data_IF_780932898577
#
_entry.id   IF_780932898577
#
_cell.length_a   1.000
_cell.length_b   1.000
_cell.length_c   1.000
_cell.angle_alpha   90.00
_cell.angle_beta   90.00
_cell.angle_gamma   90.00
#
_symmetry.space_group_name_H-M   'P 1'
#
loop_
_entity.id
_entity.type
_entity.pdbx_description
1 polymer ?
#
# COMPACT_ATOMS: atom_id res chain seq x y z
N UNK A 1 -11.90 -23.10 -6.82
CA UNK A 1 -12.59 -22.53 -7.78
C UNK A 1 -12.71 -21.27 -8.18
N UNK A 2 -12.42 -20.91 -9.52
CA UNK A 2 -12.31 -19.44 -10.77
C UNK A 2 -13.49 -19.09 -10.64
N UNK A 3 -13.54 -17.79 -9.46
CA UNK A 3 -14.95 -16.75 -9.31
C UNK A 3 -14.24 -16.05 -10.59
N UNK A 4 -15.55 -15.27 -11.45
CA UNK A 4 -14.99 -14.03 -11.88
C UNK A 4 -15.47 -12.85 -10.93
N UNK A 5 -13.79 -12.39 -11.12
CA UNK A 5 -14.11 -11.10 -10.48
C UNK A 5 -15.07 -9.80 -11.07
N UNK A 6 -15.74 -9.00 -10.50
CA UNK A 6 -16.32 -8.29 -10.96
C UNK A 6 -16.64 -7.00 -9.90
N UNK A 7 -16.41 -5.93 -10.69
CA UNK A 7 -16.67 -4.32 -9.88
C UNK A 7 -18.05 -4.11 -9.61
N UNK A 8 -18.76 -3.61 -8.50
CA UNK A 8 -19.91 -3.13 -7.91
C UNK A 8 -19.93 -1.70 -7.65
N UNK A 9 -20.43 -0.89 -8.27
CA UNK A 9 -20.95 0.45 -8.39
C UNK A 9 -22.11 1.08 -6.97
N UNK A 10 -22.02 1.89 -6.02
CA UNK A 10 -22.70 2.94 -5.25
C UNK A 10 -22.84 4.00 -5.31
N UNK A 11 -23.88 4.72 -5.78
CA UNK A 11 -24.14 6.43 -5.81
C UNK A 11 -25.17 6.96 -5.12
N UNK A 12 -24.35 7.96 -4.30
CA UNK A 12 -25.68 9.16 -3.80
C UNK A 12 -26.37 8.52 -2.85
N UNK A 13 -27.27 8.44 -2.49
CA UNK A 13 -28.15 8.46 -1.22
C UNK A 13 -27.95 6.53 -0.74
N UNK A 14 -27.59 5.74 -1.20
CA UNK A 14 -27.68 4.70 -1.31
C UNK A 14 -26.63 4.38 -0.84
N UNK A 15 -25.64 4.79 -1.42
CA UNK A 15 -24.28 4.66 -0.57
C UNK A 15 -24.36 4.54 1.09
N UNK A 16 -24.99 5.34 2.22
CA UNK A 16 -24.95 5.42 3.32
C UNK A 16 -25.87 4.05 4.01
N UNK A 17 -26.64 3.47 2.84
CA UNK A 17 -27.64 1.99 3.35
C UNK A 17 -26.30 0.88 3.16
N UNK A 18 -25.56 0.77 2.26
CA UNK A 18 -24.32 0.19 1.98
C UNK A 18 -23.12 0.62 3.00
N UNK A 19 -22.64 1.07 3.26
CA UNK A 19 -21.41 1.28 4.23
C UNK A 19 -21.52 0.83 4.95
N UNK A 20 -22.56 0.03 6.10
CA UNK A 20 -22.39 -0.74 7.06
C UNK A 20 -22.79 -1.84 6.72
N UNK A 21 -22.91 -2.41 5.68
CA UNK A 21 -23.71 -4.02 4.88
C UNK A 21 -22.10 -4.52 4.77
N UNK A 22 -21.90 -3.83 3.63
CA UNK A 22 -20.18 -4.40 2.85
C UNK A 22 -19.52 -3.83 3.23
N UNK A 23 -18.76 -4.93 4.53
CA UNK A 23 -17.56 -5.11 4.93
C UNK A 23 -16.71 -5.61 3.52
N UNK A 24 -15.50 -5.63 3.79
CA UNK A 24 -14.19 -5.85 2.49
C UNK A 24 -14.48 -7.37 3.54
N UNK A 25 -13.40 -8.35 2.73
CA UNK A 25 -13.47 -9.76 3.10
C UNK A 25 -14.23 -10.69 3.74
N UNK A 26 -15.34 -9.88 3.72
CA UNK A 26 -16.58 -11.40 4.11
C UNK A 26 -17.67 -11.23 2.48
N UNK A 27 -18.02 -12.50 2.96
CA UNK A 27 -18.67 -13.08 1.79
C UNK A 27 -20.25 -12.84 1.72
N UNK A 28 -21.00 -12.44 0.92
CA UNK A 28 -22.25 -11.88 0.57
C UNK A 28 -23.34 -12.67 -0.51
N UNK A 29 -24.19 -12.95 -0.24
CA UNK A 29 -24.93 -13.42 -1.36
C UNK A 29 -25.97 -11.88 -1.39
N UNK A 30 -25.92 -11.33 -3.16
CA UNK A 30 -25.92 -10.07 -3.43
C UNK A 30 -27.45 -10.61 -4.69
N UNK A 31 -28.58 -10.27 -4.71
CA UNK A 31 -29.50 -10.18 -5.51
C UNK A 31 -30.05 -8.83 -5.95
N UNK A 32 -30.68 -8.54 -7.05
CA UNK A 32 -31.39 -7.47 -7.50
C UNK A 32 -30.58 -6.42 -7.71
N UNK A 33 -29.29 -6.37 -8.18
CA UNK A 33 -28.37 -5.42 -8.52
C UNK A 33 -28.72 -5.02 -9.99
N UNK A 34 -28.04 -4.23 -10.81
CA UNK A 34 -28.27 -3.84 -12.31
C UNK A 34 -27.35 -4.17 -12.74
N UNK A 35 -26.98 -5.15 -14.11
CA UNK A 35 -25.90 -5.14 -14.68
C UNK A 35 -25.78 -4.12 -15.56
N UNK A 36 -24.63 -3.65 -15.70
CA UNK A 36 -24.03 -2.23 -16.95
C UNK A 36 -23.03 -2.16 -17.58
N UNK A 37 -23.12 -1.97 -18.86
CA UNK A 37 -21.33 -2.55 -19.38
C UNK A 37 -20.23 -1.29 -18.59
N UNK A 38 -19.16 -1.88 -18.44
CA UNK A 38 -18.36 -1.26 -17.61
C UNK A 38 -17.79 -0.26 -18.55
N UNK A 39 -17.52 0.69 -17.83
CA UNK A 39 -16.86 2.21 -17.88
C UNK A 39 -15.08 1.34 -18.46
N UNK A 40 -14.28 1.65 -19.21
CA UNK A 40 -12.88 0.98 -19.15
C UNK A 40 -11.91 1.58 -17.96
N UNK A 41 -12.63 3.38 -17.82
CA UNK A 41 -11.54 3.65 -16.51
C UNK A 41 -11.77 2.53 -14.82
N UNK A 42 -13.07 2.26 -14.96
CA UNK A 42 -12.75 1.45 -13.88
C UNK A 42 -13.23 -0.10 -13.85
N UNK A 43 -12.11 -0.72 -15.33
CA UNK A 43 -12.10 -2.22 -15.06
C UNK A 43 -11.33 -2.47 -13.96
N UNK A 44 -11.23 -3.79 -13.62
CA UNK A 44 -10.90 -4.65 -12.47
C UNK A 44 -10.61 -5.81 -12.65
N UNK A 45 -10.79 -5.99 -14.32
CA UNK A 45 -10.67 -7.64 -14.67
C UNK A 45 -10.90 -7.80 -16.12
N UNK A 46 -11.34 -8.93 -16.66
CA UNK A 46 -11.74 -9.05 -18.36
C UNK A 46 -13.16 -9.15 -18.37
N UNK A 47 -13.86 -9.09 -17.43
CA UNK A 47 -15.60 -9.40 -16.97
C UNK A 47 -16.09 -7.57 -17.93
N UNK A 48 -16.83 -7.75 -18.90
CA UNK A 48 -17.01 -6.76 -19.35
C UNK A 48 -18.13 -5.69 -18.86
N UNK A 49 -19.00 -6.37 -17.40
CA UNK A 49 -19.85 -5.97 -17.20
C UNK A 49 -19.64 -5.50 -15.56
N UNK A 50 -20.53 -3.95 -15.12
CA UNK A 50 -19.99 -3.29 -13.71
C UNK A 50 -21.55 -3.68 -12.92
N UNK A 51 -22.01 -4.02 -12.09
CA UNK A 51 -22.69 -4.35 -10.94
C UNK A 51 -23.36 -3.06 -10.19
N UNK A 52 -24.31 -2.60 -10.53
CA UNK A 52 -24.77 -1.29 -9.69
C UNK A 52 -25.76 -1.97 -8.37
N UNK A 53 -25.27 -1.32 -7.38
CA UNK A 53 -26.01 -2.03 -6.37
C UNK A 53 -27.31 -0.39 -5.82
N UNK A 54 -28.25 -0.66 -5.66
CA UNK A 54 -28.84 0.21 -5.19
C UNK A 54 -29.90 -0.14 -3.77
N UNK A 55 -31.14 0.83 -3.07
CA UNK A 55 -31.58 0.43 -2.41
C UNK A 55 -32.85 -0.95 -2.12
N UNK A 56 -33.04 -1.10 -3.79
CA UNK A 56 -33.56 -2.70 -3.60
C UNK A 56 -32.95 -3.87 -3.88
N UNK A 57 -31.84 -3.49 -4.04
CA UNK A 57 -30.55 -4.66 -4.18
C UNK A 57 -30.60 -5.34 -2.57
N UNK A 58 -31.30 -6.94 -2.56
CA UNK A 58 -30.59 -7.12 -1.10
C UNK A 58 -29.32 -7.98 -1.32
N UNK A 59 -28.88 -7.42 -0.12
CA UNK A 59 -27.77 -8.34 0.25
C UNK A 59 -27.59 -8.90 1.95
N UNK A 60 -27.49 -10.20 2.10
CA UNK A 60 -27.36 -11.36 2.59
C UNK A 60 -25.74 -11.43 3.06
N UNK A 61 -25.18 -11.33 4.36
CA UNK A 61 -24.15 -11.63 5.07
C UNK A 61 -24.17 -13.10 4.99
N UNK A 62 -22.95 -14.55 4.40
CA UNK A 62 -22.78 -15.46 4.18
C UNK A 62 -22.41 -15.55 5.53
N UNK A 63 -22.74 -17.03 6.40
CA UNK A 63 -21.96 -17.57 7.62
C UNK A 63 -21.16 -18.17 7.09
N UNK A 64 -20.17 -17.22 7.68
CA UNK A 64 -18.44 -17.74 7.92
C UNK A 64 -18.26 -19.12 8.98
N UNK A 65 -17.56 -19.89 8.28
CA UNK A 65 -16.81 -21.14 8.94
C UNK A 65 -16.16 -20.22 9.94
N UNK A 66 -15.43 -20.36 11.56
CA UNK A 66 -14.52 -19.88 12.20
C UNK A 66 -13.06 -20.83 11.97
N UNK A 67 -11.98 -20.54 11.71
CA UNK A 67 -11.77 -19.10 11.26
C UNK A 67 -12.15 -18.69 9.46
N UNK A 68 -12.50 -17.77 9.06
CA UNK A 68 -13.13 -17.36 8.12
C UNK A 68 -12.11 -17.41 6.64
N UNK A 69 -12.67 -17.77 5.96
CA UNK A 69 -11.79 -18.07 4.51
C UNK A 69 -11.96 -17.21 3.82
N UNK A 70 -10.49 -16.49 3.30
CA UNK A 70 -10.65 -15.66 2.92
C UNK A 70 -10.89 -15.86 1.02
N UNK A 71 -11.65 -15.18 0.74
CA UNK A 71 -12.05 -14.98 -0.70
C UNK A 71 -11.03 -15.19 -2.06
N UNK A 72 -10.32 -14.69 -1.16
CA UNK A 72 -8.84 -14.31 -2.08
C UNK A 72 -7.52 -14.70 -1.98
N UNK A 73 -6.66 -15.25 -3.13
CA UNK A 73 -5.75 -15.61 -3.07
C UNK A 73 -4.94 -14.44 -3.14
N UNK A 74 -4.01 -13.85 -2.58
CA UNK A 74 -2.92 -12.12 -2.60
C UNK A 74 -1.71 -12.88 -3.38
N UNK A 75 -1.64 -12.10 -4.23
CA UNK A 75 -0.58 -12.24 -4.76
C UNK A 75 1.10 -10.72 -4.23
N UNK A 76 2.01 -10.90 -3.37
CA UNK A 76 2.51 -10.36 -2.68
C UNK A 76 3.77 -10.20 -3.26
N UNK A 77 4.04 -8.46 -3.73
CA UNK A 77 5.42 -8.29 -3.83
C UNK A 77 6.59 -7.94 -2.65
N UNK A 78 7.36 -8.38 -2.91
CA UNK A 78 8.93 -8.23 -2.28
C UNK A 78 9.36 -7.02 -1.91
N UNK A 79 9.65 -6.31 -0.62
CA UNK A 79 9.90 -5.88 -0.56
C UNK A 79 11.55 -5.04 -1.54
N UNK A 80 12.65 -5.91 -1.61
CA UNK A 80 13.68 -5.72 -2.67
C UNK A 80 13.04 -5.15 -4.30
N UNK A 81 11.59 -6.25 -4.75
CA UNK A 81 11.32 -5.09 -5.93
C UNK A 81 10.04 -4.46 -6.41
N UNK A 82 10.19 -3.54 -4.90
CA UNK A 82 9.45 -2.65 -4.58
C UNK A 82 9.83 -1.09 -5.48
N UNK A 83 11.30 -0.61 -5.19
CA UNK A 83 11.79 0.58 -5.88
C UNK A 83 11.70 0.34 -7.82
N UNK A 84 11.14 -0.74 -8.41
CA UNK A 84 10.57 -0.91 -9.42
C UNK A 84 9.45 -0.41 -10.17
N UNK A 85 8.81 -0.10 -8.75
CA UNK A 85 7.50 0.19 -9.09
C UNK A 85 7.08 1.88 -8.47
N UNK A 86 8.36 2.49 -8.10
CA UNK A 86 8.37 3.29 -7.29
C UNK A 86 8.14 4.37 -8.18
N UNK A 87 6.99 5.31 -8.01
CA UNK A 87 5.73 6.45 -8.25
C UNK A 87 5.58 5.95 -9.73
N UNK A 88 5.22 4.83 -10.14
CA UNK A 88 4.31 4.76 -11.01
C UNK A 88 2.81 4.53 -10.48
N UNK A 89 1.81 4.33 -11.85
CA UNK A 89 0.46 4.04 -11.35
C UNK A 89 0.50 2.75 -10.69
N UNK A 90 1.20 1.75 -10.97
CA UNK A 90 1.03 0.54 -10.45
C UNK A 90 1.22 0.15 -8.94
N UNK A 91 0.38 -0.69 -8.96
CA UNK A 91 -0.04 -0.99 -7.14
C UNK A 91 0.05 -2.35 -6.12
N UNK A 92 0.76 -2.63 -5.79
CA UNK A 92 1.93 -3.53 -4.87
C UNK A 92 0.54 -4.17 -3.27
N UNK A 93 0.67 -5.23 -3.23
CA UNK A 93 0.13 -5.97 -2.60
C UNK A 93 1.39 -6.01 -1.12
N UNK A 94 1.15 -5.81 -0.02
CA UNK A 94 2.17 -6.44 1.14
C UNK A 94 1.60 -7.14 2.12
N UNK A 95 2.50 -7.81 2.89
CA UNK A 95 2.51 -8.09 4.06
C UNK A 95 3.41 -7.66 5.08
N UNK A 96 2.92 -6.76 6.38
CA UNK A 96 3.85 -5.89 6.78
C UNK A 96 3.86 -6.03 8.70
N UNK A 97 4.53 -6.28 9.22
CA UNK A 97 4.20 -5.53 11.00
C UNK A 97 4.69 -4.01 11.05
N UNK A 98 3.28 -3.49 11.89
CA UNK A 98 3.09 -1.85 11.92
C UNK A 98 3.20 -1.44 13.50
N UNK A 99 4.17 -0.49 13.27
CA UNK A 99 4.42 0.23 14.71
C UNK A 99 4.07 1.71 14.40
N UNK A 100 3.48 2.82 15.67
CA UNK A 100 3.03 3.70 15.64
C UNK A 100 4.68 4.74 15.25
N UNK A 101 4.57 6.15 14.44
CA UNK A 101 5.34 7.31 14.24
C UNK A 101 4.80 7.79 15.87
N UNK A 102 5.97 8.73 15.85
CA UNK A 102 5.75 9.71 17.13
C UNK A 102 4.90 11.01 16.86
N UNK A 103 4.49 11.37 15.38
CA UNK A 103 4.14 12.50 14.63
C UNK A 103 3.03 12.38 15.07
N UNK A 104 2.14 12.41 15.59
CA UNK A 104 0.56 12.90 15.15
C UNK A 104 0.25 14.48 14.75
N UNK A 105 0.18 14.50 14.11
CA UNK A 105 -0.24 15.91 13.57
C UNK A 105 -2.00 16.06 13.26
N UNK A 106 -1.86 16.16 14.88
CA UNK A 106 -3.42 16.84 15.24
C UNK A 106 -4.30 17.68 13.82
N UNK A 107 -4.64 17.22 13.15
CA UNK A 107 -5.93 17.97 12.40
C UNK A 107 -5.54 17.60 10.82
N UNK A 108 -4.34 16.61 10.93
CA UNK A 108 -3.81 16.18 9.30
C UNK A 108 -4.79 14.99 8.87
N UNK A 109 -4.83 14.96 7.53
CA UNK A 109 -5.60 13.77 6.88
C UNK A 109 -5.04 12.88 7.04
N UNK A 110 -3.80 12.60 7.39
CA UNK A 110 -2.62 11.49 7.37
C UNK A 110 -2.07 11.15 8.44
N UNK A 111 -1.87 10.26 8.64
CA UNK A 111 -0.75 9.35 9.46
C UNK A 111 0.40 8.81 8.69
N UNK A 112 1.30 8.83 9.80
CA UNK A 112 2.44 7.77 9.31
C UNK A 112 2.91 5.87 10.21
N UNK A 113 2.93 5.16 9.91
CA UNK A 113 3.15 4.02 10.42
C UNK A 113 4.75 3.51 10.02
N UNK A 114 5.50 3.03 10.53
CA UNK A 114 6.75 2.43 10.00
C UNK A 114 6.07 0.86 10.15
N UNK A 115 6.14 0.34 9.04
CA UNK A 115 6.02 -1.38 8.66
C UNK A 115 7.76 -1.95 8.21
N UNK A 116 7.61 -2.98 8.38
CA UNK A 116 8.79 -3.83 7.85
C UNK A 116 7.99 -5.24 7.96
N UNK A 117 8.87 -5.96 6.82
CA UNK A 117 8.90 -7.60 6.75
C UNK A 117 9.81 -8.50 7.08
N UNK A 118 10.07 -9.27 6.46
CA UNK A 118 11.17 -10.98 7.03
C UNK A 118 12.37 -9.81 6.08
N UNK A 119 12.50 -9.29 5.37
CA UNK A 119 13.93 -8.26 4.60
C UNK A 119 14.13 -7.49 5.53
N UNK A 120 13.86 -7.40 6.91
CA UNK A 120 14.23 -6.29 7.88
C UNK A 120 14.64 -4.88 7.06
N UNK A 121 13.85 -4.42 6.19
CA UNK A 121 13.67 -2.70 5.36
C UNK A 121 12.58 -2.35 6.04
N UNK A 122 12.91 -1.56 7.45
CA UNK A 122 11.71 -0.66 7.81
C UNK A 122 11.59 0.71 6.86
N UNK A 123 9.93 0.68 6.51
CA UNK A 123 9.51 1.58 5.83
C UNK A 123 8.66 2.35 6.08
N UNK A 124 8.64 3.87 5.64
CA UNK A 124 6.74 4.10 5.99
C UNK A 124 5.71 3.83 5.11
N UNK A 125 4.69 3.98 6.00
CA UNK A 125 3.62 3.48 5.35
C UNK A 125 2.48 4.81 5.63
N UNK A 126 2.42 5.45 4.77
CA UNK A 126 1.35 6.90 4.95
C UNK A 126 -0.34 6.58 4.81
N UNK A 127 -1.16 7.07 5.46
CA UNK A 127 -2.53 6.75 5.64
C UNK A 127 -2.99 7.65 5.39
N UNK A 128 -3.82 8.17 4.23
CA UNK A 128 -4.90 9.31 3.96
C UNK A 128 -6.28 8.93 4.51
N UNK A 129 -7.04 10.03 4.94
CA UNK A 129 -7.98 10.46 4.90
C UNK A 129 -9.24 9.11 5.93
N UNK A 130 -9.83 8.76 5.19
CA UNK A 130 -10.70 7.34 5.89
C UNK A 130 -9.85 6.37 6.23
N UNK A 131 -8.78 6.39 5.77
CA UNK A 131 -7.71 5.06 6.00
C UNK A 131 -7.19 5.82 7.93
N UNK A 132 -6.90 6.82 7.48
CA UNK A 132 -6.27 7.47 8.99
C UNK A 132 -7.17 7.18 9.94
N UNK A 133 -8.37 8.01 9.61
CA UNK A 133 -9.88 8.29 10.74
C UNK A 133 -9.71 6.02 11.17
N UNK A 134 -10.16 5.28 10.23
CA UNK A 134 -10.60 3.91 10.61
C UNK A 134 -9.42 3.21 11.06
N UNK A 135 -8.29 2.49 10.12
CA UNK A 135 -7.47 1.63 10.12
C UNK A 135 -6.24 2.53 11.06
N UNK A 136 -5.79 3.26 10.90
CA UNK A 136 -4.97 4.20 11.21
C UNK A 136 -5.17 4.32 13.15
N UNK A 137 -6.46 4.99 13.10
CA UNK A 137 -7.05 4.86 14.94
C UNK A 137 -7.04 3.63 15.30
N UNK A 138 -7.45 2.41 14.68
CA UNK A 138 -6.77 1.08 14.80
C UNK A 138 -5.48 0.77 15.73
N UNK A 139 -4.89 0.93 14.46
CA UNK A 139 -3.38 0.45 14.59
C UNK A 139 -3.03 1.13 15.95
N UNK A 140 -3.09 2.52 16.27
CA UNK A 140 -2.72 3.52 17.23
C UNK A 140 -3.45 3.10 18.40
N UNK A 141 -4.32 2.90 18.70
CA UNK A 141 -4.94 1.29 19.73
C UNK A 141 -4.36 0.11 20.14
N UNK A 142 -3.91 -0.16 19.70
CA UNK A 142 -3.31 -1.72 20.05
C UNK A 142 -1.44 -1.57 19.03
N UNK A 143 -1.08 -0.43 19.19
CA UNK A 143 0.75 -0.67 19.06
C UNK A 143 1.49 -1.28 19.36
N UNK A 144 0.89 -1.66 20.91
CA UNK A 144 2.08 -2.82 21.78
C UNK A 144 1.70 -4.32 20.78
N UNK A 145 0.78 -4.49 20.48
CA UNK A 145 0.35 -6.19 19.57
C UNK A 145 1.52 -6.24 18.15
N UNK A 146 1.79 -5.41 17.76
CA UNK A 146 2.59 -5.38 16.36
C UNK A 146 1.86 -6.32 15.30
N UNK A 147 0.79 -5.60 15.38
CA UNK A 147 -0.19 -5.84 14.44
C UNK A 147 0.70 -6.16 12.96
N UNK A 148 -0.03 -7.44 12.46
CA UNK A 148 0.46 -7.81 11.23
C UNK A 148 -0.93 -6.42 9.58
N UNK A 149 -0.42 -6.46 9.19
CA UNK A 149 -0.89 -5.47 8.15
C UNK A 149 -1.05 -6.62 6.70
N UNK A 150 -1.89 -6.84 5.78
CA UNK A 150 -2.24 -6.92 4.65
C UNK A 150 -2.45 -5.90 3.88
N UNK A 151 -1.51 -4.65 3.16
CA UNK A 151 -1.60 -3.57 2.42
C UNK A 151 -2.25 -3.70 0.81
N UNK A 152 -3.25 -3.66 0.55
CA UNK A 152 -3.40 -3.88 -1.02
C UNK A 152 -3.51 -2.57 -2.17
N UNK A 153 -3.11 -2.78 -2.95
CA UNK A 153 -2.93 -1.69 -4.13
C UNK A 153 -2.59 -0.10 -3.46
N UNK A 154 -1.24 -0.64 -2.82
CA UNK A 154 -0.70 0.96 -2.42
C UNK A 154 0.12 1.19 -3.15
N UNK A 155 0.59 2.60 -3.49
CA UNK A 155 1.10 3.20 -4.04
C UNK A 155 2.53 3.45 -3.57
N UNK A 156 3.53 3.01 -4.43
CA UNK A 156 5.15 2.63 -3.95
C UNK A 156 5.34 4.53 -4.54
N UNK A 157 6.43 5.08 -3.13
CA UNK A 157 6.67 6.57 -3.33
C UNK A 157 8.27 6.45 -3.39
N UNK A 158 9.02 7.64 -3.91
CA UNK A 158 10.47 8.09 -3.37
C UNK A 158 10.32 8.87 -2.22
N UNK A 159 8.67 9.50 -1.63
CA UNK A 159 9.17 10.87 -0.73
C UNK A 159 9.41 9.90 0.80
N UNK A 160 10.68 10.21 1.25
CA UNK A 160 10.96 9.66 2.22
C UNK A 160 12.12 8.58 1.62
N UNK A 161 12.59 8.25 0.85
CA UNK A 161 13.16 7.48 0.23
C UNK A 161 12.09 6.44 -0.09
N UNK A 162 12.33 5.11 -0.44
CA UNK A 162 11.17 3.62 -0.52
C UNK A 162 10.14 3.51 0.40
N UNK A 163 8.76 4.56 0.06
CA UNK A 163 7.95 4.49 1.22
C UNK A 163 6.57 4.13 0.53
N UNK A 164 5.28 3.59 1.49
CA UNK A 164 4.19 3.27 0.81
C UNK A 164 3.03 4.29 1.23
N UNK A 165 2.27 4.32 -0.10
CA UNK A 165 1.11 5.52 0.61
C UNK A 165 -0.36 4.67 0.05
N UNK A 166 -1.70 4.90 1.02
CA UNK A 166 -2.91 4.64 0.83
C UNK A 166 -3.17 6.04 -0.41
N UNK A 167 -4.27 5.50 -1.69
CA UNK A 167 -4.54 5.79 -2.38
C UNK A 167 -6.24 5.55 -2.44
N UNK A 168 -7.30 6.39 -3.29
CA UNK A 168 -8.27 5.61 -3.45
C UNK A 168 -8.50 4.27 -4.43
N UNK A 169 -9.12 3.49 -3.77
CA UNK A 169 -9.20 2.00 -3.80
C UNK A 169 -7.87 1.03 -3.74
N UNK A 170 -7.38 1.67 -2.60
CA UNK A 170 -6.38 0.91 -1.71
C UNK A 170 -7.27 -0.11 -0.52
N UNK A 171 -6.61 -1.01 -0.31
CA UNK A 171 -7.46 -1.34 1.60
C UNK A 171 -6.23 -1.95 2.04
N UNK A 172 -6.80 -1.92 3.45
CA UNK A 172 -6.22 -2.59 4.63
C UNK A 172 -6.78 -3.63 5.46
N UNK A 173 -6.11 -4.98 5.47
CA UNK A 173 -6.28 -5.63 6.45
C UNK A 173 -5.30 -5.76 7.53
N UNK A 174 -5.77 -5.71 9.10
CA UNK A 174 -5.18 -5.80 10.25
C UNK A 174 -5.82 -7.14 10.79
N UNK A 175 -4.18 -7.65 11.28
CA UNK A 175 -4.40 -9.22 11.56
C UNK A 175 -5.16 -10.21 11.19
N UNK A 176 -5.49 -10.02 9.47
CA UNK A 176 -5.96 -11.22 8.98
C UNK A 176 -6.00 -12.39 8.90
N UNK A 177 -6.91 -13.43 9.23
CA UNK A 177 -6.39 -14.88 9.76
C UNK A 177 -5.93 -15.37 8.00
N UNK A 178 -4.68 -15.53 7.94
CA UNK A 178 -4.02 -15.71 6.56
C UNK A 178 -2.69 -16.83 6.99
N UNK A 179 -2.50 -17.61 6.11
CA UNK A 179 -1.12 -18.40 6.52
C UNK A 179 -0.20 -17.10 6.62
N UNK A 180 -0.08 -16.32 5.70
CA UNK A 180 1.08 -15.12 5.23
C UNK A 180 1.28 -14.22 6.67
N UNK A 181 -0.32 -13.99 7.40
CA UNK A 181 0.17 -12.41 8.54
C UNK A 181 0.50 -13.68 9.57
N UNK A 182 0.01 -14.74 9.31
CA UNK A 182 0.58 -15.90 10.92
C UNK A 182 2.02 -15.93 10.80
N UNK A 183 2.78 -16.52 9.32
CA UNK A 183 3.83 -16.29 8.94
C UNK A 183 4.44 -15.53 9.46
N UNK A 184 4.52 -14.19 9.12
CA UNK A 184 5.01 -13.02 9.45
C UNK A 184 4.65 -12.55 10.99
N UNK A 185 3.74 -12.90 11.77
CA UNK A 185 3.68 -12.58 12.51
C UNK A 185 4.85 -13.54 13.71
N UNK A 186 4.83 -14.60 13.36
CA UNK A 186 5.79 -15.74 13.92
C UNK A 186 6.97 -15.39 13.54
N UNK A 187 7.55 -14.69 12.59
CA UNK A 187 8.60 -14.28 12.46
C UNK A 187 9.37 -13.28 13.03
N UNK A 188 8.08 -12.07 13.07
CA UNK A 188 8.51 -11.26 14.15
C UNK A 188 8.72 -11.43 15.24
N UNK A 189 7.68 -12.31 16.15
CA UNK A 189 7.49 -12.59 17.40
C UNK A 189 9.91 -13.12 17.77
N UNK A 190 10.57 -13.91 16.72
CA UNK A 190 11.59 -14.58 16.72
C UNK A 190 12.44 -13.30 16.87
N UNK A 191 11.90 -12.21 15.66
CA UNK A 191 13.32 -10.98 15.43
C UNK A 191 12.80 -9.77 16.33
N UNK A 192 12.03 -10.02 17.09
CA UNK A 192 11.70 -8.36 18.10
C UNK A 192 12.63 -7.61 18.31
N UNK A 193 13.65 -8.07 19.05
CA UNK A 193 14.98 -7.27 19.72
C UNK A 193 15.59 -6.97 18.86
N UNK A 194 15.51 -7.31 17.49
CA UNK A 194 16.95 -7.02 16.17
C UNK A 194 15.81 -5.67 15.59
N UNK A 195 14.48 -5.79 15.69
CA UNK A 195 13.59 -4.83 15.07
C UNK A 195 13.46 -3.77 15.54
N UNK A 196 13.60 -4.01 16.88
CA UNK A 196 13.50 -3.02 17.78
C UNK A 196 14.20 -2.17 17.96
N UNK A 197 16.12 -2.57 17.41
CA UNK A 197 16.96 -1.95 17.15
C UNK A 197 16.87 -1.15 16.34
N UNK A 198 16.20 -1.79 15.00
CA UNK A 198 16.40 -1.30 13.54
C UNK A 198 15.43 0.24 13.47
N UNK A 199 14.53 0.35 14.24
CA UNK A 199 13.32 1.13 14.71
C UNK A 199 14.06 2.45 14.79
N UNK A 200 14.87 1.87 16.80
CA UNK A 200 15.77 2.89 17.31
C UNK A 200 16.87 3.74 16.75
N UNK A 201 17.63 3.06 15.59
CA UNK A 201 18.59 3.47 14.79
C UNK A 201 17.77 4.29 13.75
N UNK A 202 16.89 4.46 13.30
CA UNK A 202 15.80 4.98 12.42
C UNK A 202 16.45 4.48 11.11
N UNK A 203 15.94 3.03 10.62
CA UNK A 203 16.70 2.95 9.64
C UNK A 203 15.69 3.07 8.55
N UNK A 204 14.47 3.45 9.26
CA UNK A 204 13.28 3.84 8.57
C UNK A 204 13.44 5.18 7.84
N UNK A 205 14.96 5.84 7.68
CA UNK A 205 15.32 7.27 7.54
C UNK A 205 16.42 7.47 7.09
N UNK A 206 17.26 6.06 6.56
CA UNK A 206 18.51 5.55 6.17
C UNK A 206 17.92 5.09 5.00
N UNK A 207 18.93 5.84 3.70
CA UNK A 207 18.87 5.49 1.95
C UNK A 207 19.29 4.91 1.86
N UNK A 208 20.56 4.29 2.50
CA UNK A 208 21.58 3.36 1.94
C UNK A 208 20.94 1.59 2.32
N UNK A 209 20.37 1.85 2.99
CA UNK A 209 19.25 0.82 3.55
C UNK A 209 17.74 0.41 2.69
N UNK A 210 17.04 1.62 2.38
CA UNK A 210 15.89 1.53 1.97
C UNK A 210 16.28 1.65 0.21
N UNK A 211 17.07 2.49 -0.26
CA UNK A 211 16.91 2.45 -1.92
C UNK A 211 18.78 1.97 -1.70
N UNK A 212 19.09 0.93 -1.56
CA UNK A 212 20.61 0.05 -2.04
C UNK A 212 21.19 0.44 -2.81
N UNK A 213 22.22 0.93 -3.84
CA UNK A 213 22.74 0.52 -4.93
C UNK A 213 22.14 -0.73 -5.76
N UNK A 214 20.98 -0.30 -6.76
CA UNK A 214 20.66 -2.02 -7.38
C UNK A 214 21.57 -2.81 -8.38
N UNK A 215 21.13 -3.59 -8.88
CA UNK A 215 21.67 -4.95 -9.32
C UNK A 215 22.16 -3.94 -10.64
N UNK A 216 23.29 -4.49 -11.30
CA UNK A 216 23.95 -3.47 -12.81
C UNK A 216 22.65 -4.06 -14.05
N UNK A 217 21.76 -4.99 -13.10
CA UNK A 217 20.63 -5.30 -14.59
C UNK A 217 19.90 -4.04 -14.44
N UNK A 218 19.56 -3.45 -13.10
CA UNK A 218 18.51 -2.47 -13.41
C UNK A 218 19.35 -1.30 -13.52
N UNK A 219 20.41 -1.29 -13.99
CA UNK A 219 21.09 0.21 -14.08
C UNK A 219 20.63 0.59 -15.70
N UNK A 220 20.62 1.20 -16.00
CA UNK A 220 20.58 1.94 -17.59
C UNK A 220 21.53 3.21 -17.90
N UNK A 221 21.51 3.37 -19.43
CA UNK A 221 22.39 4.55 -20.13
C UNK A 221 21.66 5.67 -19.54
N UNK A 222 22.25 6.89 -19.56
CA UNK A 222 21.45 8.19 -19.51
C UNK A 222 20.67 8.23 -20.94
N UNK A 223 21.04 7.27 -22.30
CA UNK A 223 20.21 7.89 -23.44
C UNK A 223 18.54 6.92 -23.53
N UNK A 224 18.81 5.59 -22.59
CA UNK A 224 18.12 5.39 -22.43
C UNK A 224 16.96 5.65 -21.14
N UNK A 225 17.53 6.43 -20.12
CA UNK A 225 16.84 6.50 -19.17
C UNK A 225 15.67 8.09 -20.05
N UNK A 226 16.15 9.05 -20.92
CA UNK A 226 15.65 9.88 -21.37
C UNK A 226 14.52 9.61 -22.32
N UNK A 227 14.75 8.17 -22.82
CA UNK A 227 13.71 7.31 -23.64
C UNK A 227 12.46 6.55 -22.68
N UNK A 228 12.81 6.07 -21.60
CA UNK A 228 12.10 5.34 -20.66
C UNK A 228 11.27 6.59 -19.98
N UNK A 229 11.67 7.55 -19.21
CA UNK A 229 11.40 8.07 -18.71
C UNK A 229 10.33 8.94 -19.39
N UNK A 230 9.57 8.99 -20.04
CA UNK A 230 8.63 9.41 -20.90
C UNK A 230 7.36 8.48 -20.20
N UNK A 231 7.54 7.37 -20.12
CA UNK A 231 6.34 6.26 -19.35
C UNK A 231 6.47 5.85 -18.17
N UNK A 232 7.81 5.76 -17.60
CA UNK A 232 8.25 5.61 -16.20
C UNK A 232 8.93 6.84 -15.38
N UNK A 233 8.12 7.06 -14.49
CA UNK A 233 8.89 8.36 -13.54
C UNK A 233 10.20 8.05 -12.28
N UNK A 234 10.94 7.12 -12.38
CA UNK A 234 11.96 6.83 -11.67
C UNK A 234 13.12 5.61 -12.80
N UNK A 235 14.39 6.18 -12.74
CA UNK A 235 15.56 5.07 -13.70
C UNK A 235 16.64 4.97 -12.84
N UNK A 236 17.45 4.39 -12.83
CA UNK A 236 18.28 4.06 -12.43
C UNK A 236 19.62 4.55 -13.22
N UNK A 237 20.51 5.25 -13.42
CA UNK A 237 21.87 5.50 -14.19
C UNK A 237 23.11 5.47 -13.54
N UNK A 238 24.32 4.71 -14.26
CA UNK A 238 25.38 5.35 -13.99
C UNK A 238 25.56 6.04 -15.14
N UNK A 239 26.94 7.30 -15.21
CA UNK A 239 27.41 8.26 -15.82
C UNK A 239 28.72 9.25 -14.97
N UNK A 240 28.81 9.78 -15.55
CA UNK A 240 30.39 11.29 -15.16
C UNK A 240 29.87 12.43 -15.27
N UNK A 241 30.04 12.78 -13.84
CA UNK A 241 29.08 14.30 -13.75
C UNK A 241 30.18 15.05 -14.18
N UNK A 242 30.35 16.33 -15.10
CA UNK A 242 31.20 17.33 -15.44
C UNK A 242 30.40 18.67 -15.16
N UNK A 243 30.70 19.44 -14.55
CA UNK A 243 30.08 21.11 -14.02
C UNK A 243 31.25 21.81 -14.81
N UNK A 244 30.67 22.50 -15.89
CA UNK A 244 30.99 23.69 -16.27
C UNK A 244 31.53 24.63 -14.91
N UNK A 245 33.38 25.10 -15.01
CA UNK A 245 33.62 26.11 -14.52
C UNK A 245 32.25 27.56 -14.57
N UNK A 246 31.97 27.69 -14.12
CA UNK A 246 31.21 29.33 -13.61
C UNK A 246 30.63 29.29 -12.20
N UNK A 247 31.16 30.38 -11.40
CA UNK A 247 31.15 30.91 -10.12
C UNK A 247 29.37 31.57 -10.24
N UNK A 248 29.06 30.20 -9.80
CA UNK A 248 27.85 30.11 -9.06
C UNK A 248 27.93 29.55 -8.13
N UNK A 249 27.08 30.21 -6.73
CA UNK A 249 26.70 29.73 -5.28
C UNK A 249 25.99 28.19 -5.75
N UNK A 250 26.52 27.52 -4.92
CA UNK A 250 25.79 25.82 -5.10
C UNK A 250 24.97 25.90 -3.20
N UNK A 251 24.52 27.07 -2.71
CA UNK A 251 24.19 26.70 -1.72
C UNK A 251 22.87 28.33 -1.81
N UNK A 252 21.94 28.38 -0.97
CA UNK A 252 21.47 29.78 -0.35
C UNK A 252 21.00 30.18 0.56
N UNK A 253 21.10 31.47 1.64
CA UNK A 253 21.21 31.56 2.44
C UNK A 253 19.17 32.49 2.93
N UNK A 254 18.76 31.35 3.88
CA UNK A 254 17.42 31.58 4.14
C UNK A 254 17.44 33.10 4.86
N UNK A 255 16.73 33.75 4.45
CA UNK A 255 16.65 35.42 5.00
C UNK A 255 15.73 34.68 6.16
N UNK A 256 16.18 35.19 7.46
CA UNK A 256 15.13 35.68 8.89
C UNK A 256 14.24 36.61 8.42
#
# INVERSE_FOLDING_TARGET
MAGTLVSAVIYGNDIRYFSNLLQPFKRYYITGGIVKKQDAKYKVSDYQFSWMLHNKTLVEECVEPNPPLLPCTFEFTKFEDLFRFANTENVQTVVVTAFATKEQNNGCTTRGFIVVNEEKKPMLLTLWNEFEQNQGTQLANSIGNANVIIGMKLKITTFNYLSLTTKPGSGLLINPPTSEANALKDWYNANKEEIAELIQQMAYKDSSKLLPPPSSNDIISVANALNTLKDVKTAWITGKINLSPRQQKFWFEDGL
#
